data_IF_244751849576
#
_entry.id   IF_244751849576
#
_cell.length_a   1.000
_cell.length_b   1.000
_cell.length_c   1.000
_cell.angle_alpha   90.00
_cell.angle_beta   90.00
_cell.angle_gamma   90.00
#
_symmetry.space_group_name_H-M   'P 1'
#
loop_
_entity.id
_entity.type
_entity.pdbx_description
1 polymer ?
#
# COMPACT_ATOMS: atom_id res chain seq x y z
N UNK A 1 -35.76 -3.63 33.97
CA UNK A 1 -34.43 -3.89 33.42
C UNK A 1 -34.91 -4.71 32.21
N UNK A 2 -34.64 -4.52 30.73
CA UNK A 2 -35.09 -4.60 29.73
C UNK A 2 -33.50 -6.04 29.60
N UNK A 3 -34.12 -6.95 29.26
CA UNK A 3 -33.16 -8.09 29.16
C UNK A 3 -32.75 -7.84 27.09
N UNK A 4 -31.92 -8.04 26.45
CA UNK A 4 -31.81 -7.82 25.50
C UNK A 4 -31.76 -9.10 24.68
N UNK A 5 -32.92 -8.96 23.84
CA UNK A 5 -33.05 -10.00 23.29
C UNK A 5 -31.74 -10.90 22.77
N UNK A 6 -31.76 -12.38 22.51
CA UNK A 6 -30.16 -12.68 21.50
C UNK A 6 -29.92 -12.66 20.42
N UNK A 7 -31.21 -12.19 19.63
CA UNK A 7 -31.26 -12.18 18.27
C UNK A 7 -30.72 -10.48 18.24
N UNK A 8 -31.22 -9.46 19.09
CA UNK A 8 -30.58 -8.28 18.71
C UNK A 8 -29.41 -8.14 18.99
N UNK A 9 -28.62 -9.08 19.85
CA UNK A 9 -26.85 -8.71 20.32
C UNK A 9 -26.00 -9.31 18.96
N UNK A 10 -26.35 -10.97 18.41
CA UNK A 10 -26.32 -10.77 17.39
C UNK A 10 -26.77 -10.04 16.22
N UNK A 11 -27.36 -9.22 16.02
CA UNK A 11 -27.42 -8.10 14.62
C UNK A 11 -26.80 -7.10 14.97
N UNK A 12 -26.26 -6.33 16.39
CA UNK A 12 -25.78 -5.28 16.48
C UNK A 12 -24.10 -6.03 16.19
N UNK A 13 -23.65 -7.10 16.49
CA UNK A 13 -22.25 -7.96 15.91
C UNK A 13 -22.14 -7.78 14.50
N UNK A 14 -22.79 -8.24 14.20
CA UNK A 14 -22.68 -8.20 12.11
C UNK A 14 -22.97 -6.78 12.33
N UNK A 15 -23.53 -5.53 12.71
CA UNK A 15 -23.42 -4.49 12.72
C UNK A 15 -21.54 -3.57 12.19
N UNK A 16 -21.75 -3.90 13.58
CA UNK A 16 -20.36 -3.38 14.07
C UNK A 16 -18.98 -4.50 13.33
N UNK A 17 -19.41 -5.44 12.89
CA UNK A 17 -18.02 -6.23 12.11
C UNK A 17 -18.10 -5.41 10.62
N UNK A 18 -19.61 -4.88 9.95
CA UNK A 18 -19.78 -4.23 8.68
C UNK A 18 -19.00 -2.98 8.54
N UNK A 19 -19.48 -2.44 9.62
CA UNK A 19 -18.88 -0.92 9.49
C UNK A 19 -17.58 -1.00 10.35
N UNK A 20 -16.77 -1.61 11.03
CA UNK A 20 -15.30 -1.87 10.86
C UNK A 20 -14.78 -2.20 9.35
N UNK A 21 -15.58 -3.45 8.39
CA UNK A 21 -14.60 -3.74 7.12
C UNK A 21 -15.32 -2.38 6.28
N UNK A 22 -16.17 -1.19 6.30
CA UNK A 22 -16.24 -0.54 5.87
C UNK A 22 -15.35 0.55 6.37
N UNK A 23 -14.47 0.60 7.56
CA UNK A 23 -13.82 1.36 7.73
C UNK A 23 -12.59 1.00 7.41
N UNK A 24 -12.07 -0.10 7.07
CA UNK A 24 -10.65 -0.87 6.78
C UNK A 24 -11.45 -0.11 4.93
N UNK A 25 -12.00 -0.49 4.47
CA UNK A 25 -12.14 -0.73 3.05
C UNK A 25 -11.74 0.93 2.42
N UNK A 26 -12.22 2.14 3.42
CA UNK A 26 -11.81 3.45 3.05
C UNK A 26 -10.64 3.68 3.21
N UNK A 27 -9.96 3.36 4.62
CA UNK A 27 -8.69 3.43 4.51
C UNK A 27 -7.51 3.03 3.56
N UNK A 28 -8.22 1.77 2.92
CA UNK A 28 -7.01 0.96 1.85
C UNK A 28 -7.32 2.20 0.53
N UNK A 29 -8.78 2.12 0.93
CA UNK A 29 -9.37 3.63 -0.54
C UNK A 29 -8.00 4.57 -0.72
N UNK A 30 -7.71 5.03 0.44
CA UNK A 30 -7.11 6.29 0.71
C UNK A 30 -5.55 5.79 0.41
N UNK A 31 -5.27 4.54 0.79
CA UNK A 31 -3.71 4.10 0.50
C UNK A 31 -3.39 4.05 -1.22
N UNK A 32 -4.48 3.70 -1.42
CA UNK A 32 -4.80 3.75 -3.20
C UNK A 32 -4.54 4.92 -3.94
N UNK A 33 -5.28 5.79 -3.26
CA UNK A 33 -4.97 7.31 -3.71
C UNK A 33 -3.58 8.31 -3.52
N UNK A 34 -3.42 7.67 -2.60
CA UNK A 34 -1.24 8.14 -1.78
C UNK A 34 -0.74 7.57 -2.71
N UNK A 35 -0.67 5.82 -2.91
CA UNK A 35 0.10 5.03 -3.76
C UNK A 35 0.23 6.14 -5.56
N UNK A 36 -0.98 5.66 -5.81
CA UNK A 36 -1.03 6.45 -7.51
C UNK A 36 -0.22 8.01 -7.08
N UNK A 37 -0.50 8.88 -5.91
CA UNK A 37 0.15 10.00 -6.12
C UNK A 37 1.50 9.72 -5.90
N UNK A 38 2.25 8.80 -5.28
CA UNK A 38 3.38 8.63 -5.69
C UNK A 38 3.98 8.29 -6.53
N UNK A 39 3.12 7.54 -7.65
CA UNK A 39 3.38 6.89 -8.57
C UNK A 39 4.02 8.01 -9.56
N UNK A 40 2.91 8.90 -9.73
CA UNK A 40 3.51 10.22 -10.29
C UNK A 40 4.44 11.27 -9.61
N UNK A 41 4.59 10.89 -8.54
CA UNK A 41 6.21 11.99 -7.91
C UNK A 41 6.94 11.07 -8.66
N UNK A 42 7.03 9.68 -8.34
CA UNK A 42 8.49 8.77 -8.88
C UNK A 42 8.23 9.10 -10.55
N UNK A 43 7.37 9.15 -11.42
CA UNK A 43 7.65 9.69 -12.98
C UNK A 43 8.36 10.72 -13.28
N UNK A 44 7.89 11.91 -12.09
CA UNK A 44 7.86 12.79 -12.47
C UNK A 44 9.38 13.73 -11.55
N UNK A 45 9.86 12.56 -10.82
CA UNK A 45 11.06 13.12 -10.12
C UNK A 45 11.00 13.70 -9.07
N UNK A 46 9.82 14.22 -8.24
CA UNK A 46 9.48 15.36 -7.26
C UNK A 46 9.84 14.25 -6.05
N UNK A 47 11.16 14.71 -5.41
CA UNK A 47 11.05 14.14 -4.42
C UNK A 47 10.98 14.85 -3.12
N UNK A 48 10.04 15.83 -3.02
CA UNK A 48 9.61 16.50 -1.55
C UNK A 48 8.16 16.33 -1.62
N UNK A 49 7.53 15.82 -2.87
CA UNK A 49 6.81 15.01 -2.50
C UNK A 49 6.41 14.20 -2.41
N UNK A 50 7.35 13.47 -2.71
CA UNK A 50 7.76 11.59 -1.86
C UNK A 50 7.68 11.81 -0.69
N UNK A 51 8.36 12.75 0.13
CA UNK A 51 8.33 12.82 1.57
C UNK A 51 7.74 12.94 2.24
N UNK A 52 6.70 13.74 1.63
CA UNK A 52 5.27 13.80 2.28
C UNK A 52 4.39 12.64 2.75
N UNK A 53 4.26 11.93 1.10
CA UNK A 53 3.41 10.97 0.63
C UNK A 53 3.58 9.94 1.90
N UNK A 54 5.68 9.44 2.24
CA UNK A 54 5.54 8.59 3.12
C UNK A 54 5.05 8.70 4.66
N UNK A 55 5.28 9.98 4.55
CA UNK A 55 4.34 10.50 6.19
C UNK A 55 2.96 9.76 5.96
N UNK A 56 2.06 10.66 5.07
CA UNK A 56 0.63 10.57 5.43
C UNK A 56 0.21 8.49 5.09
N UNK A 57 1.15 7.73 4.49
CA UNK A 57 1.15 6.53 4.31
C UNK A 57 1.31 5.65 4.91
N UNK A 58 2.46 6.66 5.94
CA UNK A 58 2.45 5.82 6.81
C UNK A 58 1.39 5.95 8.63
N UNK A 59 0.89 7.31 8.44
CA UNK A 59 -0.43 7.40 9.34
C UNK A 59 -1.96 6.95 9.06
N UNK A 60 -1.90 6.59 8.09
CA UNK A 60 -3.02 6.03 7.15
C UNK A 60 -2.76 3.85 7.66
N UNK A 61 -2.04 4.15 7.10
CA UNK A 61 -0.88 2.68 7.85
C UNK A 61 -1.10 1.37 9.53
N UNK A 62 -0.82 2.70 9.98
CA UNK A 62 -1.22 2.49 11.60
C UNK A 62 -2.54 2.87 11.91
N UNK A 63 -3.04 3.86 11.03
CA UNK A 63 -4.62 3.52 11.44
C UNK A 63 -5.49 2.20 11.31
N UNK A 64 -5.06 1.69 10.20
CA UNK A 64 -5.56 0.34 9.04
C UNK A 64 -4.81 -0.53 10.48
N UNK A 65 -4.06 -0.65 10.88
CA UNK A 65 -3.50 -1.56 11.30
C UNK A 65 -4.77 -1.75 13.23
N UNK A 66 -5.01 -0.92 13.32
CA UNK A 66 -5.62 -0.69 14.52
C UNK A 66 -6.94 -1.17 14.58
N UNK A 67 -7.61 -0.81 12.82
CA UNK A 67 -8.87 -1.56 12.30
C UNK A 67 -9.12 -2.77 12.33
N UNK A 68 -7.84 -3.49 11.85
CA UNK A 68 -7.77 -4.76 11.62
C UNK A 68 -7.53 -5.34 12.80
N UNK A 69 -6.96 -5.13 13.67
CA UNK A 69 -6.86 -5.61 15.39
C UNK A 69 -8.27 -6.01 15.82
N UNK A 70 -8.88 -4.22 15.84
CA UNK A 70 -10.51 -4.69 15.95
C UNK A 70 -11.47 -5.81 15.29
N UNK A 71 -11.03 -5.27 14.19
CA UNK A 71 -12.00 -6.66 13.17
C UNK A 71 -11.59 -7.85 13.39
N UNK A 72 -10.46 -8.57 13.83
CA UNK A 72 -9.63 -9.76 14.06
C UNK A 72 -10.70 -10.16 15.21
N UNK A 73 -10.43 -9.46 15.95
CA UNK A 73 -11.59 -9.47 17.62
C UNK A 73 -12.50 -9.53 17.44
N UNK A 74 -13.39 -8.83 16.56
CA UNK A 74 -14.92 -9.25 16.46
C UNK A 74 -15.16 -10.16 15.59
N UNK A 75 -14.01 -10.20 14.70
CA UNK A 75 -14.32 -11.79 13.83
C UNK A 75 -14.22 -12.95 14.66
N UNK A 76 -13.27 -12.95 15.27
CA UNK A 76 -12.58 -14.26 16.31
C UNK A 76 -14.13 -14.53 17.38
N UNK A 77 -14.81 -13.50 18.00
CA UNK A 77 -15.72 -13.82 19.15
C UNK A 77 -17.09 -14.21 18.35
N UNK A 78 -16.97 -13.52 16.90
CA UNK A 78 -18.53 -14.44 15.81
C UNK A 78 -18.41 -15.60 15.73
N UNK A 79 -16.73 -16.12 15.63
CA UNK A 79 -16.11 -17.46 15.18
C UNK A 79 -16.61 -18.53 16.03
N UNK A 80 -15.95 -18.21 17.37
CA UNK A 80 -15.84 -18.59 18.37
C UNK A 80 -17.73 -18.89 18.84
N UNK A 81 -18.74 -18.37 18.78
CA UNK A 81 -19.97 -18.51 19.00
C UNK A 81 -20.38 -19.51 17.86
N UNK A 82 -20.43 -19.21 16.87
CA UNK A 82 -21.21 -19.71 15.27
C UNK A 82 -20.44 -20.77 14.99
N UNK A 83 -19.18 -20.93 14.90
CA UNK A 83 -18.37 -21.80 14.05
C UNK A 83 -17.14 -21.98 15.35
N UNK A 84 -17.42 -22.89 15.92
CA UNK A 84 -16.62 -22.81 16.79
C UNK A 84 -14.87 -23.35 16.31
N UNK A 85 -15.42 -24.78 15.30
CA UNK A 85 -13.92 -25.38 14.57
C UNK A 85 -13.36 -24.58 13.46
N UNK A 86 -13.67 -23.13 13.34
CA UNK A 86 -13.42 -22.97 12.36
C UNK A 86 -11.90 -21.49 12.73
N UNK A 87 -10.83 -21.35 11.93
CA UNK A 87 -9.81 -20.13 12.02
C UNK A 87 -10.39 -18.92 12.08
N UNK A 88 -10.49 -18.73 13.61
CA UNK A 88 -10.62 -17.79 14.11
C UNK A 88 -10.23 -16.40 13.29
N UNK A 89 -10.45 -14.89 13.42
CA UNK A 89 -10.15 -13.84 12.69
C UNK A 89 -10.78 -13.58 11.38
N UNK A 90 -10.78 -12.62 10.65
CA UNK A 90 -11.46 -12.18 9.44
C UNK A 90 -11.19 -13.38 8.31
N UNK A 91 -10.37 -14.55 8.14
CA UNK A 91 -10.16 -15.26 7.23
C UNK A 91 -11.29 -16.46 7.45
N UNK A 92 -12.03 -16.58 9.19
CA UNK A 92 -12.96 -17.27 9.23
C UNK A 92 -14.58 -16.76 9.32
N UNK A 93 -14.20 -15.46 8.62
CA UNK A 93 -15.80 -14.70 8.90
C UNK A 93 -16.04 -15.44 7.28
N UNK A 94 -16.10 -15.69 6.34
CA UNK A 94 -16.17 -16.54 5.25
C UNK A 94 -16.78 -17.66 5.71
N UNK A 95 -16.49 -18.78 6.73
CA UNK A 95 -17.39 -19.74 7.02
C UNK A 95 -17.82 -19.70 8.28
N UNK A 96 -18.53 -18.48 8.92
CA UNK A 96 -19.86 -18.10 9.16
C UNK A 96 -20.90 -17.71 8.34
N UNK A 97 -21.02 -17.10 7.40
CA UNK A 97 -22.08 -16.30 6.19
C UNK A 97 -23.14 -17.44 6.49
N UNK A 98 -22.59 -19.12 5.92
CA UNK A 98 -24.02 -19.76 6.26
C UNK A 98 -24.88 -19.97 7.34
N UNK A 99 -24.38 -19.17 8.42
CA UNK A 99 -25.14 -19.34 9.61
C UNK A 99 -25.80 -18.04 10.13
N UNK A 100 -26.10 -17.13 9.16
CA UNK A 100 -26.42 -16.04 9.06
C UNK A 100 -27.85 -15.88 8.25
N UNK A 101 -28.96 -14.84 8.58
CA UNK A 101 -29.59 -14.42 8.05
C UNK A 101 -29.50 -13.86 6.28
N UNK A 102 -30.17 -14.12 5.69
CA UNK A 102 -30.06 -13.68 3.95
C UNK A 102 -29.32 -12.43 3.75
N UNK A 103 -30.17 -11.56 4.60
CA UNK A 103 -29.71 -9.49 5.04
C UNK A 103 -28.32 -9.58 5.40
N UNK A 104 -28.28 -10.31 6.49
CA UNK A 104 -26.89 -10.13 7.39
C UNK A 104 -25.20 -10.47 6.27
N UNK A 105 -25.73 -11.98 5.83
CA UNK A 105 -24.66 -12.71 4.81
C UNK A 105 -24.88 -11.53 3.75
N UNK A 106 -25.90 -10.81 2.57
CA UNK A 106 -25.41 -10.14 1.85
C UNK A 106 -24.87 -8.55 2.47
N UNK A 107 -25.21 -8.56 3.16
CA UNK A 107 -23.95 -7.22 4.14
C UNK A 107 -22.35 -7.89 3.75
N UNK A 108 -22.53 -8.20 4.93
CA UNK A 108 -20.95 -9.10 4.97
C UNK A 108 -20.23 -9.74 3.56
N UNK A 109 -21.27 -10.26 2.80
CA UNK A 109 -19.95 -10.34 2.10
C UNK A 109 -20.02 -9.34 0.59
N UNK A 110 -21.06 -8.56 0.87
CA UNK A 110 -20.37 -7.05 -0.05
C UNK A 110 -19.64 -6.50 0.87
N UNK A 111 -19.58 -6.13 1.89
CA UNK A 111 -18.70 -5.26 2.43
C UNK A 111 -16.83 -6.58 2.05
N UNK A 112 -16.96 -8.15 2.61
CA UNK A 112 -15.81 -8.47 2.73
C UNK A 112 -15.31 -8.48 0.79
N UNK A 113 -16.12 -9.05 0.10
CA UNK A 113 -15.72 -8.50 -1.57
C UNK A 113 -15.14 -7.12 -1.91
N UNK A 114 -15.53 -5.99 -1.21
CA UNK A 114 -14.91 -4.58 -1.42
C UNK A 114 -13.75 -4.66 -0.94
N UNK A 115 -13.63 -4.91 0.52
CA UNK A 115 -12.56 -4.77 0.81
C UNK A 115 -11.14 -5.70 -0.10
N UNK A 116 -11.88 -6.83 -0.26
CA UNK A 116 -10.37 -8.08 -1.23
C UNK A 116 -9.97 -7.30 -2.47
N UNK A 117 -11.34 -6.78 -2.84
CA UNK A 117 -10.96 -5.71 -4.40
C UNK A 117 -10.09 -4.79 -3.95
N UNK A 118 -9.90 -3.68 -2.78
CA UNK A 118 -8.86 -2.54 -2.72
C UNK A 118 -7.89 -3.13 -2.12
N UNK A 119 -7.82 -4.45 -1.47
CA UNK A 119 -6.29 -4.76 -0.87
C UNK A 119 -5.56 -5.45 -2.00
N UNK A 120 -6.62 -6.01 -2.98
CA UNK A 120 -5.57 -6.48 -4.52
C UNK A 120 -5.26 -5.42 -4.91
N UNK A 121 -5.63 -4.48 -5.45
CA UNK A 121 -5.48 -3.16 -5.66
C UNK A 121 -4.25 -2.25 -5.67
N UNK A 122 -4.60 -2.14 -3.90
CA UNK A 122 -3.24 -1.47 -3.58
C UNK A 122 -2.03 -2.35 -3.51
N UNK A 123 -2.15 -3.93 -3.49
CA UNK A 123 -0.98 -4.49 -3.85
C UNK A 123 -0.19 -4.37 -5.12
N UNK A 124 -1.15 -4.60 -6.28
CA UNK A 124 -0.59 -4.51 -7.18
C UNK A 124 -0.13 -3.03 -7.21
N UNK A 125 -0.65 -1.83 -7.18
CA UNK A 125 0.00 -0.58 -8.06
C UNK A 125 1.09 -0.16 -6.69
N UNK A 126 1.59 -0.88 -4.90
CA UNK A 126 2.32 -0.82 -4.48
C UNK A 126 3.45 -1.38 -5.12
N UNK A 127 3.78 -2.83 -6.10
CA UNK A 127 4.09 -3.21 -6.30
C UNK A 127 5.14 -2.83 -7.69
N UNK A 128 3.90 -1.84 -8.51
CA UNK A 128 4.32 -1.26 -9.48
C UNK A 128 5.04 -0.26 -9.12
N UNK A 129 5.14 0.71 -8.26
CA UNK A 129 5.57 2.03 -7.20
C UNK A 129 7.34 1.16 -6.78
N UNK A 130 7.17 0.14 -6.30
CA UNK A 130 8.51 -0.73 -6.03
C UNK A 130 9.54 -0.73 -7.31
N UNK A 131 8.67 -1.32 -8.83
CA UNK A 131 9.70 -1.27 -9.62
C UNK A 131 10.09 0.07 -10.41
N UNK A 132 9.42 1.15 -10.39
CA UNK A 132 9.62 2.36 -10.16
C UNK A 132 11.14 3.19 -9.52
N UNK A 133 10.75 2.57 -8.61
CA UNK A 133 12.47 3.08 -7.37
C UNK A 133 13.47 2.41 -7.84
N UNK A 134 12.88 0.99 -8.44
CA UNK A 134 14.39 0.29 -8.61
C UNK A 134 14.43 0.41 -9.80
N UNK A 135 13.82 0.75 -10.73
CA UNK A 135 14.40 1.30 -12.12
C UNK A 135 15.22 2.92 -12.02
N UNK A 136 14.47 3.89 -11.20
CA UNK A 136 14.97 5.03 -11.23
C UNK A 136 16.48 4.73 -10.43
N UNK A 137 16.43 3.94 -9.06
CA UNK A 137 17.95 3.75 -8.49
C UNK A 137 18.85 2.91 -9.32
N UNK A 138 18.37 2.56 -10.89
CA UNK A 138 19.53 1.52 -11.72
C UNK A 138 19.99 2.76 -12.39
N UNK A 139 19.12 3.62 -12.69
CA UNK A 139 19.29 4.69 -14.00
C UNK A 139 20.16 5.95 -13.22
N UNK A 140 19.90 6.45 -11.28
CA UNK A 140 20.52 7.19 -10.93
C UNK A 140 22.57 6.60 -10.57
N UNK A 141 22.41 5.35 -10.45
CA UNK A 141 23.39 4.51 -10.03
C UNK A 141 24.34 4.71 -11.83
N UNK A 142 23.70 4.22 -12.95
CA UNK A 142 24.46 4.28 -14.49
C UNK A 142 25.14 6.13 -14.48
N UNK A 143 24.29 6.79 -14.11
CA UNK A 143 24.75 7.90 -13.76
C UNK A 143 26.27 8.58 -13.57
N UNK A 144 26.23 7.91 -12.13
CA UNK A 144 27.17 8.37 -11.47
C UNK A 144 28.34 7.37 -11.69
N UNK A 145 28.27 6.28 -12.39
CA UNK A 145 29.26 5.38 -12.83
C UNK A 145 29.95 5.81 -14.21
N UNK A 146 28.96 6.54 -15.14
CA UNK A 146 29.66 7.74 -16.28
C UNK A 146 30.39 8.86 -15.53
N UNK A 147 30.14 9.48 -14.74
CA UNK A 147 30.43 10.36 -13.92
C UNK A 147 31.65 10.66 -13.22
N UNK A 148 31.73 8.93 -12.82
CA UNK A 148 33.30 8.55 -12.55
C UNK A 148 33.89 7.54 -13.01
N UNK A 149 33.49 7.39 -14.58
CA UNK A 149 34.03 7.01 -15.58
C UNK A 149 34.68 8.09 -16.67
N UNK A 150 34.36 9.10 -16.92
CA UNK A 150 34.99 10.03 -17.90
C UNK A 150 36.29 10.96 -17.43
N UNK A 151 36.71 10.17 -16.77
CA UNK A 151 38.11 10.37 -15.93
C UNK A 151 39.06 9.60 -17.16
N UNK A 152 38.60 9.08 -18.46
CA UNK A 152 39.32 8.00 -19.05
C UNK A 152 40.36 8.83 -19.63
N UNK A 153 41.59 8.63 -19.00
CA UNK A 153 43.38 8.35 -18.95
C UNK A 153 43.28 7.22 -20.37
N UNK A 154 43.23 8.39 -21.54
CA UNK A 154 44.25 7.62 -22.44
C UNK A 154 45.41 7.51 -22.85
N UNK A 155 46.19 6.35 -22.03
CA UNK A 155 47.28 5.69 -22.28
C UNK A 155 47.66 5.99 -23.55
N UNK A 156 48.54 6.81 -24.40
CA UNK A 156 49.54 6.19 -25.32
C UNK A 156 50.44 6.26 -25.65
N UNK A 157 51.08 5.02 -25.97
CA UNK A 157 51.99 4.04 -25.71
C UNK A 157 53.56 4.67 -25.79
N UNK A 158 53.52 6.06 -25.59
CA UNK A 158 54.72 6.71 -25.99
C UNK A 158 54.50 8.30 -24.50
N UNK A 159 54.38 8.00 -23.34
CA UNK A 159 55.00 8.23 -22.15
C UNK A 159 54.62 9.41 -22.20
N UNK A 160 53.87 10.10 -22.54
CA UNK A 160 53.38 11.30 -22.36
C UNK A 160 52.16 11.74 -22.34
N UNK A 161 52.02 12.56 -20.85
CA UNK A 161 50.94 12.87 -20.32
C UNK A 161 50.30 14.32 -21.25
N UNK A 162 49.53 14.39 -21.68
CA UNK A 162 48.90 15.14 -22.40
C UNK A 162 47.62 15.81 -20.87
N UNK A 163 47.63 16.46 -20.63
CA UNK A 163 46.34 17.37 -20.04
C UNK A 163 45.29 17.54 -21.28
N UNK A 164 44.18 16.36 -21.19
CA UNK A 164 42.82 17.13 -22.00
C UNK A 164 42.24 18.01 -21.22
N UNK A 165 42.48 19.49 -21.52
CA UNK A 165 41.90 20.68 -20.70
C UNK A 165 40.48 20.72 -21.65
N UNK A 166 39.50 19.58 -21.48
CA UNK A 166 38.44 19.26 -21.80
C UNK A 166 37.49 20.68 -21.17
N UNK A 167 37.60 21.89 -21.81
CA UNK A 167 36.92 23.08 -21.80
C UNK A 167 35.47 22.36 -21.99
N UNK A 168 34.56 22.72 -20.49
CA UNK A 168 33.32 23.07 -20.67
C UNK A 168 32.40 23.63 -21.88
N UNK A 169 32.17 23.45 -22.74
CA UNK A 169 31.29 24.43 -23.88
C UNK A 169 30.16 23.10 -24.03
N UNK A 170 29.00 22.86 -23.62
CA UNK A 170 27.69 23.02 -24.03
C UNK A 170 26.30 23.14 -23.29
N UNK A 171 26.42 24.43 -22.99
CA UNK A 171 24.87 24.84 -21.99
C UNK A 171 24.85 26.58 -22.57
N UNK A 172 24.75 26.49 -23.75
CA UNK A 172 23.59 27.85 -24.19
C UNK A 172 22.56 27.39 -23.79
N UNK A 173 21.44 27.67 -23.10
CA UNK A 173 20.00 27.65 -22.87
C UNK A 173 19.73 28.84 -23.93
N UNK A 174 18.68 28.60 -25.18
CA UNK A 174 18.51 29.56 -25.88
C UNK A 174 17.22 30.24 -24.54
N UNK A 175 16.73 31.57 -24.35
CA UNK A 175 15.82 32.53 -24.22
C UNK A 175 16.24 33.71 -24.90
#
# INVERSE_FOLDING_TARGET
MSERHPADESSDRVRQLADALEKATALCTQLIALTEREQDALVSGDGNTLTELVSLKRSVAQELGAVQTDLDDLARRMCERLAPESSGGLNGLRAILPELSDNERALLEGRLDALDRQVETLATRSRTNALLLRHGFSQARSIVDLSLGGGGRSYSPNGEENTVSGANSLFNYHA
#
